data_IF_917119718092
#
_entry.id   IF_917119718092
#
_cell.length_a   1.000
_cell.length_b   1.000
_cell.length_c   1.000
_cell.angle_alpha   90.00
_cell.angle_beta   90.00
_cell.angle_gamma   90.00
#
_symmetry.space_group_name_H-M   'P 1'
#
loop_
_entity.id
_entity.type
_entity.pdbx_description
1 polymer ?
#
# COMPACT_ATOMS: atom_id res chain seq x y z
N UNK A 1 -27.33 -0.41 6.21
CA UNK A 1 -27.01 -0.93 7.30
C UNK A 1 -26.32 -1.89 6.88
N UNK A 2 -25.81 -3.18 5.44
CA UNK A 2 -25.39 -4.02 5.44
C UNK A 2 -23.84 -3.91 5.44
N UNK A 3 -23.24 -2.71 4.39
CA UNK A 3 -22.45 -1.83 4.34
C UNK A 3 -21.60 -1.73 5.33
N UNK A 4 -21.77 -1.76 6.46
CA UNK A 4 -21.21 -1.10 7.27
C UNK A 4 -20.23 -2.18 7.96
N UNK A 5 -21.30 -3.34 8.18
CA UNK A 5 -20.98 -4.67 8.83
C UNK A 5 -19.68 -5.24 7.92
N UNK A 6 -19.62 -5.33 6.51
CA UNK A 6 -18.65 -5.56 5.29
C UNK A 6 -17.32 -4.80 5.26
N UNK A 7 -17.05 -3.49 5.79
CA UNK A 7 -16.37 -2.52 6.14
C UNK A 7 -15.62 -2.65 7.63
N UNK A 8 -16.26 -3.19 8.40
CA UNK A 8 -15.80 -3.47 9.67
C UNK A 8 -15.53 -5.07 9.52
N UNK A 9 -15.61 -6.11 9.00
CA UNK A 9 -15.21 -7.48 8.77
C UNK A 9 -13.36 -7.16 8.23
N UNK A 10 -13.93 -6.16 7.04
CA UNK A 10 -12.41 -6.27 6.15
C UNK A 10 -11.65 -5.12 7.31
N UNK A 11 -12.10 -4.35 7.93
CA UNK A 11 -11.13 -3.66 8.88
C UNK A 11 -10.46 -4.89 9.89
N UNK A 12 -11.32 -5.99 10.49
CA UNK A 12 -10.57 -6.42 11.28
C UNK A 12 -9.64 -7.42 10.68
N UNK A 13 -9.96 -8.19 9.13
CA UNK A 13 -8.93 -8.98 8.50
C UNK A 13 -7.80 -7.92 8.31
N UNK A 14 -7.82 -6.73 8.17
CA UNK A 14 -6.81 -5.69 7.90
C UNK A 14 -6.15 -5.84 9.03
N UNK A 15 -6.46 -5.50 10.44
CA UNK A 15 -5.96 -5.56 12.03
C UNK A 15 -5.54 -6.89 12.13
N UNK A 16 -5.90 -8.09 11.76
CA UNK A 16 -5.34 -9.43 11.94
C UNK A 16 -3.96 -9.48 11.05
N UNK A 17 -4.00 -9.12 9.65
CA UNK A 17 -3.30 -9.45 8.86
C UNK A 17 -1.74 -8.49 9.68
N UNK A 18 -1.99 -6.88 9.83
CA UNK A 18 -0.67 -6.18 10.32
C UNK A 18 0.03 -7.19 11.43
N UNK A 19 -0.61 -7.18 12.42
CA UNK A 19 -0.10 -8.33 13.56
C UNK A 19 0.75 -9.70 13.22
N UNK A 20 -0.03 -10.51 12.27
CA UNK A 20 0.71 -11.85 11.62
C UNK A 20 2.19 -11.15 10.89
N UNK A 21 1.80 -10.02 9.88
CA UNK A 21 2.55 -9.20 8.88
C UNK A 21 4.28 -9.34 9.60
N UNK A 22 4.13 -8.57 10.82
CA UNK A 22 5.27 -8.51 11.87
C UNK A 22 5.80 -9.72 12.73
N UNK A 23 5.16 -10.84 12.96
CA UNK A 23 5.46 -11.93 12.96
C UNK A 23 6.37 -12.63 11.29
N UNK A 24 6.02 -12.73 10.83
CA UNK A 24 6.48 -13.60 9.56
C UNK A 24 7.22 -13.22 8.93
N UNK A 25 7.77 -11.72 9.11
CA UNK A 25 8.81 -11.03 8.33
C UNK A 25 8.17 -10.97 6.78
N UNK A 26 7.35 -10.75 6.57
CA UNK A 26 6.70 -10.22 5.40
C UNK A 26 6.55 -9.29 5.12
N UNK A 27 6.49 -8.36 3.97
CA UNK A 27 6.46 -6.93 4.10
C UNK A 27 4.21 -7.08 3.93
N UNK A 28 4.10 -6.20 4.35
CA UNK A 28 2.23 -6.30 5.12
C UNK A 28 1.95 -5.76 3.59
N UNK A 29 2.81 -4.53 3.05
CA UNK A 29 1.94 -4.59 1.15
C UNK A 29 1.25 -5.95 0.70
N UNK A 30 2.40 -6.75 0.06
CA UNK A 30 2.35 -8.15 -0.19
C UNK A 30 1.15 -8.77 0.71
N UNK A 31 1.13 -8.93 1.80
CA UNK A 31 0.22 -9.67 2.20
C UNK A 31 -1.17 -9.60 2.17
N UNK A 32 -1.27 -8.01 2.31
CA UNK A 32 -2.65 -7.33 1.71
C UNK A 32 -3.11 -7.31 0.38
N UNK A 33 -1.95 -7.65 -0.89
CA UNK A 33 -2.73 -7.93 -2.01
C UNK A 33 -2.94 -9.22 -2.25
N UNK A 34 -2.47 -10.10 -1.39
CA UNK A 34 -2.92 -11.30 -1.55
C UNK A 34 -3.65 -11.94 -0.79
N UNK A 35 -4.19 -11.19 0.05
CA UNK A 35 -5.49 -11.34 0.64
C UNK A 35 -6.71 -10.63 0.01
N UNK A 36 -6.22 -9.58 -0.30
CA UNK A 36 -7.71 -8.53 -1.47
C UNK A 36 -7.94 -9.84 -2.61
N UNK A 37 -6.88 -10.03 -3.11
CA UNK A 37 -6.93 -10.44 -4.73
C UNK A 37 -8.05 -12.09 -3.64
N UNK A 38 -7.37 -12.64 -2.81
CA UNK A 38 -8.07 -14.01 -2.58
C UNK A 38 -9.66 -13.41 -1.94
N UNK A 39 -10.31 -12.06 -1.85
CA UNK A 39 -11.51 -11.95 -1.32
C UNK A 39 -11.99 -11.80 -2.64
N UNK A 40 -11.51 -11.05 -3.58
CA UNK A 40 -11.83 -10.44 -4.55
C UNK A 40 -12.56 -11.90 -5.26
N UNK A 41 -11.89 -12.81 -5.44
CA UNK A 41 -12.38 -14.13 -6.19
C UNK A 41 -13.94 -14.51 -5.35
N UNK A 42 -14.62 -13.92 -4.27
CA UNK A 42 -15.88 -13.87 -3.52
C UNK A 42 -16.71 -13.53 -4.59
N UNK A 43 -17.98 -13.89 -5.04
CA UNK A 43 -19.23 -13.95 -6.19
C UNK A 43 -19.68 -13.29 -5.57
N UNK A 44 -20.06 -13.10 -3.93
CA UNK A 44 -20.68 -12.31 -3.08
C UNK A 44 -20.91 -11.22 -2.57
N UNK A 45 -19.49 -10.49 -2.91
CA UNK A 45 -18.46 -9.26 -2.64
C UNK A 45 -18.94 -7.98 -3.31
N UNK A 46 -19.81 -7.31 -3.12
CA UNK A 46 -20.20 -5.91 -3.78
C UNK A 46 -18.71 -5.54 -4.66
N UNK A 47 -19.21 -5.01 -6.31
CA UNK A 47 -17.93 -4.33 -6.76
C UNK A 47 -17.50 -3.11 -5.95
N UNK A 48 -16.95 -2.71 -5.28
CA UNK A 48 -16.06 -1.75 -4.70
C UNK A 48 -14.95 -1.68 -5.66
N UNK A 49 -15.86 -0.26 -6.55
CA UNK A 49 -14.71 0.57 -7.16
C UNK A 49 -14.35 1.67 -6.39
N UNK A 50 -12.75 2.05 -6.16
CA UNK A 50 -12.10 3.44 -5.47
C UNK A 50 -11.77 3.96 -7.05
N UNK A 51 -12.16 5.03 -6.98
CA UNK A 51 -12.10 6.17 -8.16
C UNK A 51 -10.09 5.99 -7.89
N UNK A 52 -9.21 5.57 -8.37
CA UNK A 52 -7.97 5.97 -8.58
C UNK A 52 -7.63 7.24 -8.31
N UNK A 53 -7.92 8.39 -8.56
CA UNK A 53 -7.79 9.70 -8.12
C UNK A 53 -7.89 10.10 -6.79
N UNK A 54 -8.42 9.30 -5.76
CA UNK A 54 -8.55 9.22 -4.43
C UNK A 54 -7.69 8.60 -4.17
N UNK A 55 -6.87 7.33 -4.36
CA UNK A 55 -5.45 6.89 -4.16
C UNK A 55 -4.59 8.01 -4.34
N UNK A 56 -4.57 8.12 -5.44
CA UNK A 56 -3.19 9.26 -5.47
C UNK A 56 -3.18 10.75 -4.95
N UNK A 57 -4.40 11.05 -4.66
CA UNK A 57 -4.48 12.78 -3.86
C UNK A 57 -4.14 12.05 -2.65
N UNK A 58 -4.90 11.29 -1.84
CA UNK A 58 -5.21 11.08 -0.46
C UNK A 58 -3.95 10.16 -0.09
N UNK A 59 -3.80 9.35 -0.39
CA UNK A 59 -2.72 7.95 0.26
C UNK A 59 -1.27 8.08 -0.34
N UNK A 60 -1.53 8.08 -1.81
CA UNK A 60 0.11 8.53 -2.10
C UNK A 60 0.80 9.55 -1.84
N UNK A 61 0.20 11.17 -1.19
CA UNK A 61 1.34 12.10 -0.67
C UNK A 61 1.77 11.61 0.73
N UNK A 62 0.84 10.95 1.51
CA UNK A 62 1.36 10.54 2.62
C UNK A 62 1.81 9.44 2.72
N UNK A 63 1.99 8.46 1.56
CA UNK A 63 3.10 7.17 1.71
C UNK A 63 4.45 7.84 1.01
N UNK A 64 4.47 8.93 0.22
CA UNK A 64 5.57 9.80 -0.44
C UNK A 64 6.51 10.04 0.87
N UNK A 65 5.47 11.01 1.86
CA UNK A 65 6.14 11.86 2.85
C UNK A 65 7.16 10.52 3.86
N UNK A 66 6.01 9.70 4.21
CA UNK A 66 6.53 8.68 5.41
C UNK A 66 8.21 8.20 4.44
N UNK A 67 7.91 7.71 3.68
CA UNK A 67 9.27 7.36 2.43
C UNK A 67 10.50 8.27 2.55
N UNK A 68 9.83 9.43 2.43
CA UNK A 68 11.05 10.74 1.83
C UNK A 68 11.30 10.96 3.54
N UNK A 69 11.26 10.79 4.62
CA UNK A 69 10.97 11.00 5.95
C UNK A 69 12.56 10.09 6.66
N UNK A 70 12.73 8.79 5.85
CA UNK A 70 13.58 7.66 6.00
C UNK A 70 14.48 7.98 5.59
N UNK A 71 14.40 8.66 4.67
CA UNK A 71 15.91 9.21 3.88
C UNK A 71 16.57 10.40 4.52
N UNK A 72 18.39 9.84 4.53
CA UNK A 72 19.17 10.61 4.71
C UNK A 72 19.30 11.58 3.43
N UNK A 73 19.10 13.44 3.61
CA UNK A 73 19.61 14.06 2.70
C UNK A 73 20.84 13.75 2.14
N UNK A 74 21.97 14.02 3.05
CA UNK A 74 23.13 13.74 2.99
C UNK A 74 23.54 12.77 2.00
N UNK A 75 22.82 11.55 2.38
CA UNK A 75 22.89 10.51 1.14
C UNK A 75 22.79 10.46 -0.19
N UNK A 76 20.76 11.38 -0.39
CA UNK A 76 20.58 11.36 -1.24
C UNK A 76 21.18 12.09 -2.28
N UNK A 77 22.27 13.49 -1.86
CA UNK A 77 22.81 14.67 -2.19
C UNK A 77 23.86 14.06 -3.22
N UNK A 78 24.50 12.79 -2.14
CA UNK A 78 25.76 12.43 -2.58
C UNK A 78 25.21 11.15 -4.03
N UNK A 79 24.28 10.84 -3.82
CA UNK A 79 23.93 9.15 -4.84
C UNK A 79 22.97 9.64 -6.28
N UNK A 80 23.05 11.10 -5.92
CA UNK A 80 21.66 12.21 -7.16
C UNK A 80 21.95 11.56 -8.12
N UNK A 81 23.43 10.87 -8.73
CA UNK A 81 23.42 11.27 -10.54
C UNK A 81 22.95 9.50 -10.52
N UNK A 82 23.49 8.33 -9.53
CA UNK A 82 22.64 7.23 -9.43
C UNK A 82 21.17 7.31 -9.19
N UNK A 83 20.67 8.02 -8.20
CA UNK A 83 19.17 7.93 -8.11
C UNK A 83 18.46 8.43 -9.41
N UNK A 84 19.10 9.24 -10.20
CA UNK A 84 18.47 10.13 -11.25
C UNK A 84 18.35 8.96 -12.62
N UNK A 85 19.77 8.64 -12.76
CA UNK A 85 19.41 7.25 -13.63
C UNK A 85 18.37 6.24 -13.60
N UNK A 86 18.38 5.65 -12.28
CA UNK A 86 17.50 4.54 -11.95
C UNK A 86 15.93 5.24 -12.03
N UNK A 87 15.78 6.78 -11.51
CA UNK A 87 14.20 6.64 -11.38
C UNK A 87 13.74 7.19 -13.05
N UNK A 88 14.65 7.75 -13.87
CA UNK A 88 14.28 7.94 -15.11
C UNK A 88 14.21 7.50 -15.99
N UNK A 89 15.06 6.82 -16.68
CA UNK A 89 15.22 5.63 -17.38
C UNK A 89 14.83 4.24 -17.35
N UNK A 90 14.25 3.57 -15.85
CA UNK A 90 13.86 2.59 -15.46
C UNK A 90 12.15 2.77 -15.26
N UNK A 91 11.87 3.47 -15.32
CA UNK A 91 10.20 4.42 -14.85
C UNK A 91 9.31 5.17 -15.86
N UNK A 92 10.05 5.30 -16.88
CA UNK A 92 9.51 5.39 -17.90
C UNK A 92 9.82 4.69 -19.39
#
# INVERSE_FOLDING_TARGET
MENYTSIIFILAIVIGLSTFADKSKIPYPILLVVVGIGIGFIPTMAEIEINPEIIFLIFLPPLLYDASFNISPKHFKTNLSTISTLAIPLVF
#
